data_IF_685317858824
#
_entry.id   IF_685317858824
#
_cell.length_a   1.000
_cell.length_b   1.000
_cell.length_c   1.000
_cell.angle_alpha   90.00
_cell.angle_beta   90.00
_cell.angle_gamma   90.00
#
_symmetry.space_group_name_H-M   'P 1'
#
loop_
_entity.id
_entity.type
_entity.pdbx_description
1 polymer ?
#
# COMPACT_ATOMS: atom_id res chain seq x y z
N UNK A 1 -29.03 -12.43 -27.21
CA UNK A 1 -27.70 -11.39 -27.44
C UNK A 1 -27.68 -10.29 -26.09
N UNK A 2 -27.26 -11.06 -24.75
CA UNK A 2 -26.99 -10.11 -23.74
C UNK A 2 -25.01 -10.44 -23.35
N UNK A 3 -24.58 -10.35 -24.12
CA UNK A 3 -23.16 -10.41 -24.16
C UNK A 3 -22.42 -8.83 -24.73
N UNK A 4 -21.93 -8.24 -23.69
CA UNK A 4 -21.08 -6.68 -23.93
C UNK A 4 -21.88 -6.03 -23.00
N UNK A 5 -21.63 -6.04 -21.60
CA UNK A 5 -21.47 -5.11 -20.36
C UNK A 5 -20.97 -5.72 -19.35
N UNK A 6 -20.05 -6.68 -19.19
CA UNK A 6 -19.36 -7.55 -17.79
C UNK A 6 -17.81 -7.20 -18.26
N UNK A 7 -17.05 -6.02 -18.94
CA UNK A 7 -15.86 -5.74 -18.85
C UNK A 7 -15.29 -4.13 -18.10
N UNK A 8 -16.40 -3.77 -17.22
CA UNK A 8 -16.60 -2.57 -16.74
C UNK A 8 -15.84 -2.35 -15.04
N UNK A 9 -16.98 -3.21 -14.67
CA UNK A 9 -17.45 -3.42 -13.12
C UNK A 9 -16.38 -3.68 -12.09
N UNK A 10 -15.37 -4.77 -12.37
CA UNK A 10 -15.18 -5.29 -11.46
C UNK A 10 -13.80 -4.61 -10.79
N UNK A 11 -13.17 -3.58 -11.14
CA UNK A 11 -11.99 -2.47 -10.67
C UNK A 11 -12.94 -1.15 -9.32
N UNK A 12 -13.91 -1.04 -9.58
CA UNK A 12 -14.64 -0.02 -8.96
C UNK A 12 -15.04 0.00 -7.93
N UNK A 13 -14.75 -1.70 -7.07
CA UNK A 13 -15.09 -1.93 -5.33
C UNK A 13 -14.05 -1.71 -4.17
N UNK A 14 -12.51 -1.79 -5.32
CA UNK A 14 -10.92 -1.29 -4.21
C UNK A 14 -11.67 -0.11 -3.68
N UNK A 15 -11.78 0.85 -4.83
CA UNK A 15 -12.30 2.34 -4.32
C UNK A 15 -13.08 2.89 -3.38
N UNK A 16 -14.26 2.15 -3.04
CA UNK A 16 -14.98 2.01 -2.06
C UNK A 16 -14.89 1.74 -0.31
N UNK A 17 -13.69 1.81 0.18
CA UNK A 17 -13.83 1.00 1.72
C UNK A 17 -13.08 1.82 2.41
N UNK A 18 -13.02 3.33 1.61
CA UNK A 18 -12.44 4.79 2.36
C UNK A 18 -13.71 5.86 2.56
N UNK A 19 -15.19 5.28 2.24
CA UNK A 19 -16.36 6.02 2.04
C UNK A 19 -16.92 6.07 3.51
N UNK A 20 -16.11 6.48 4.76
CA UNK A 20 -16.79 6.87 5.86
C UNK A 20 -16.35 8.52 5.40
N UNK A 21 -17.52 9.11 5.97
CA UNK A 21 -17.85 10.47 5.40
C UNK A 21 -16.80 11.58 6.12
N UNK A 22 -16.02 12.03 5.21
CA UNK A 22 -15.08 13.25 5.67
C UNK A 22 -13.54 12.79 5.63
N UNK A 23 -13.34 11.08 4.95
CA UNK A 23 -12.14 11.06 5.07
C UNK A 23 -11.03 11.51 3.82
N UNK A 24 -10.22 12.28 3.73
CA UNK A 24 -9.23 12.48 2.48
C UNK A 24 -8.95 11.12 1.95
N UNK A 25 -9.48 11.49 0.34
CA UNK A 25 -9.39 9.64 -0.54
C UNK A 25 -7.64 10.00 -0.29
N UNK A 26 -6.95 8.68 0.58
CA UNK A 26 -5.69 8.82 0.87
C UNK A 26 -4.32 8.21 -0.57
N UNK A 27 -5.16 8.30 -1.49
CA UNK A 27 -4.73 7.51 -3.47
C UNK A 27 -5.62 8.99 -3.86
N UNK A 28 -5.53 10.25 -3.46
CA UNK A 28 -5.89 10.86 -4.47
C UNK A 28 -5.03 11.10 -5.52
N UNK A 29 -5.29 11.87 -6.97
CA UNK A 29 -4.18 12.15 -7.64
C UNK A 29 -2.75 12.73 -7.54
N UNK A 30 -2.09 12.04 -7.76
CA UNK A 30 -0.27 12.18 -7.17
C UNK A 30 0.07 11.81 -6.16
N UNK A 31 -0.99 10.99 -5.17
CA UNK A 31 -0.33 10.90 -4.05
C UNK A 31 0.79 9.70 -3.67
N UNK A 32 1.57 9.21 -5.14
CA UNK A 32 2.84 8.51 -5.39
C UNK A 32 3.70 9.43 -5.32
N UNK A 33 3.76 10.52 -6.05
CA UNK A 33 4.68 11.79 -5.79
C UNK A 33 5.20 11.93 -4.73
N UNK A 34 6.49 12.42 -5.14
CA UNK A 34 7.45 13.72 -3.45
C UNK A 34 8.07 13.00 -2.66
N UNK A 35 8.06 11.87 -2.76
CA UNK A 35 8.43 11.16 -1.77
C UNK A 35 10.08 11.40 -1.63
N UNK A 36 10.62 11.58 0.33
CA UNK A 36 12.15 12.49 0.06
C UNK A 36 12.65 11.27 1.14
N UNK A 37 11.85 10.09 1.77
CA UNK A 37 12.43 9.23 2.81
C UNK A 37 13.61 7.82 2.53
N UNK A 38 13.99 8.32 0.89
CA UNK A 38 14.60 6.98 0.39
C UNK A 38 15.73 6.61 2.06
N UNK A 39 16.54 7.57 2.31
CA UNK A 39 17.67 7.73 3.36
C UNK A 39 17.45 7.92 4.47
N UNK A 40 16.10 7.78 4.62
CA UNK A 40 15.76 7.96 6.01
C UNK A 40 15.90 7.16 7.13
N UNK A 41 16.19 7.88 8.13
CA UNK A 41 16.21 6.71 9.96
C UNK A 41 14.77 6.26 10.14
N UNK A 42 14.73 5.26 10.40
CA UNK A 42 13.28 5.18 11.21
C UNK A 42 12.49 6.12 12.50
N UNK A 43 13.69 6.64 12.84
CA UNK A 43 13.35 7.85 13.66
C UNK A 43 12.33 9.31 12.65
N UNK A 44 13.40 9.54 11.85
CA UNK A 44 12.87 10.67 10.52
C UNK A 44 11.59 10.39 9.54
N UNK A 45 11.56 8.98 9.79
CA UNK A 45 9.99 7.85 9.26
C UNK A 45 9.10 8.38 10.34
N UNK A 46 9.33 8.10 11.85
CA UNK A 46 8.56 8.77 12.75
C UNK A 46 7.74 9.71 12.31
N UNK A 47 8.43 10.72 12.23
CA UNK A 47 8.33 12.15 12.45
C UNK A 47 7.62 12.42 11.31
N UNK A 48 7.80 11.90 9.85
CA UNK A 48 7.22 12.18 8.17
C UNK A 48 6.15 12.31 8.27
N UNK A 49 5.38 13.14 7.70
CA UNK A 49 3.97 13.07 7.67
C UNK A 49 3.37 12.12 6.45
N UNK A 50 2.38 11.61 6.87
CA UNK A 50 1.20 10.30 5.93
C UNK A 50 1.92 10.38 4.63
N UNK A 51 1.67 11.69 3.90
CA UNK A 51 1.78 11.90 2.70
C UNK A 51 2.92 11.37 1.95
N UNK A 52 4.22 11.83 2.66
CA UNK A 52 5.71 11.35 2.42
C UNK A 52 5.84 10.07 2.33
N UNK A 53 5.60 9.17 3.82
CA UNK A 53 5.43 8.00 3.83
C UNK A 53 5.27 7.09 2.98
N UNK A 54 3.76 7.57 2.27
CA UNK A 54 3.12 6.45 1.14
C UNK A 54 3.50 6.98 -0.10
N UNK A 55 4.19 8.27 -0.47
CA UNK A 55 5.06 8.63 -1.54
C UNK A 55 5.99 7.60 -1.81
N UNK A 56 6.81 7.79 -0.79
CA UNK A 56 8.30 7.20 -0.62
C UNK A 56 8.48 5.54 -0.60
N UNK A 57 6.88 5.35 0.05
CA UNK A 57 6.62 3.62 -0.05
C UNK A 57 6.14 3.36 -1.61
N UNK A 58 6.09 3.89 -2.47
CA UNK A 58 5.25 3.91 -3.96
C UNK A 58 6.20 3.75 -4.67
N UNK A 59 7.42 4.49 -4.43
CA UNK A 59 8.93 4.60 -4.94
C UNK A 59 9.44 3.41 -4.77
N UNK A 60 9.80 2.76 -3.82
CA UNK A 60 10.28 1.64 -3.01
C UNK A 60 9.71 0.43 -3.62
N UNK A 61 8.16 0.36 -3.42
CA UNK A 61 7.45 -1.18 -4.53
C UNK A 61 7.63 -0.66 -6.22
N UNK A 62 8.01 0.22 -6.77
CA UNK A 62 8.48 0.57 -8.39
C UNK A 62 9.49 0.10 -8.09
N UNK A 63 11.02 -0.02 -7.14
CA UNK A 63 12.42 -0.26 -7.07
C UNK A 63 12.22 -1.57 -7.02
N UNK A 64 11.21 -2.34 -6.42
CA UNK A 64 11.59 -3.56 -6.09
C UNK A 64 10.72 -4.53 -7.28
N UNK A 65 9.57 -3.92 -7.39
CA UNK A 65 8.63 -4.62 -8.38
C UNK A 65 8.80 -3.67 -9.57
N UNK A 66 9.13 -3.35 -11.06
CA UNK A 66 9.12 -2.46 -11.71
C UNK A 66 7.80 -2.48 -12.91
N UNK A 67 7.11 -3.38 -12.89
CA UNK A 67 6.13 -3.87 -13.29
C UNK A 67 5.22 -4.09 -12.61
N UNK A 68 4.88 -3.49 -11.67
CA UNK A 68 3.84 -3.50 -10.45
C UNK A 68 2.66 -2.69 -11.36
N UNK A 69 1.56 -3.42 -11.59
CA UNK A 69 0.40 -2.68 -12.25
C UNK A 69 -0.20 -1.83 -11.46
N UNK A 70 -0.85 -0.50 -12.18
CA UNK A 70 -1.21 0.53 -11.45
C UNK A 70 -2.51 0.29 -10.27
N UNK A 71 -3.46 -0.63 -10.36
CA UNK A 71 -4.06 -1.15 -9.90
C UNK A 71 -3.36 -1.84 -8.22
N UNK A 72 -2.40 -2.33 -8.57
CA UNK A 72 -1.41 -2.88 -7.08
C UNK A 72 -0.89 -2.15 -6.44
N UNK A 73 -0.53 -0.98 -6.79
CA UNK A 73 0.48 -0.41 -6.63
C UNK A 73 -0.09 0.18 -5.09
N UNK A 74 -1.35 1.05 -4.76
CA UNK A 74 -1.66 1.50 -3.93
C UNK A 74 -1.66 0.42 -2.89
N UNK A 75 -2.22 -0.37 -2.64
CA UNK A 75 -2.26 -1.77 -1.61
C UNK A 75 -0.51 -2.11 -1.33
N UNK A 76 -0.11 -2.02 -2.37
CA UNK A 76 1.11 -2.87 -1.57
C UNK A 76 2.12 -1.46 -1.15
N UNK A 77 1.84 -0.10 -1.56
CA UNK A 77 2.68 0.74 -1.41
C UNK A 77 2.20 0.94 0.63
N UNK A 78 0.22 0.84 0.61
CA UNK A 78 0.26 1.41 2.05
C UNK A 78 0.40 0.21 3.11
N UNK A 79 0.20 -1.44 2.76
CA UNK A 79 0.90 -2.47 3.02
C UNK A 79 2.67 -2.22 4.08
N UNK A 80 3.71 -1.88 2.83
CA UNK A 80 4.66 -1.38 3.06
C UNK A 80 5.21 -0.37 3.86
N UNK A 81 4.39 1.15 3.64
CA UNK A 81 4.07 2.22 4.64
C UNK A 81 3.59 1.70 6.09
N UNK A 82 2.62 1.33 6.14
CA UNK A 82 2.04 0.61 7.55
C UNK A 82 3.21 -0.44 8.70
N UNK A 83 3.89 -0.86 7.27
CA UNK A 83 5.19 -1.94 8.13
C UNK A 83 6.21 -1.26 8.61
N UNK A 84 7.19 -0.40 7.84
CA UNK A 84 7.48 0.72 8.24
C UNK A 84 7.52 1.17 9.36
N UNK A 85 6.01 1.96 9.39
CA UNK A 85 5.45 3.06 10.82
C UNK A 85 5.42 2.22 11.89
N UNK A 86 4.78 1.18 11.73
CA UNK A 86 4.89 0.08 12.84
C UNK A 86 6.32 -0.21 13.59
N UNK A 87 7.08 -0.39 12.69
CA UNK A 87 8.45 -0.42 13.49
C UNK A 87 8.99 0.54 13.70
N UNK A 88 8.44 1.79 13.56
CA UNK A 88 9.37 3.08 13.46
C UNK A 88 8.97 3.21 14.80
N UNK A 89 7.52 3.10 15.24
CA UNK A 89 6.34 3.41 16.78
C UNK A 89 7.33 2.43 17.47
N UNK A 90 7.52 1.22 17.57
CA UNK A 90 8.38 0.49 18.37
C UNK A 90 9.50 0.74 18.74
N UNK A 91 10.77 1.18 17.97
CA UNK A 91 11.95 1.59 17.99
C UNK A 91 11.98 3.01 16.90
N UNK A 92 11.53 4.23 17.47
CA UNK A 92 12.57 5.34 16.90
C UNK A 92 13.55 5.85 17.24
N UNK A 93 14.60 5.03 16.24
CA UNK A 93 16.27 4.98 16.37
C UNK A 93 16.79 5.60 14.97
N UNK A 94 17.70 6.42 15.53
CA UNK A 94 18.57 7.58 14.17
C UNK A 94 19.71 6.92 13.35
N UNK A 95 19.97 5.48 14.02
CA UNK A 95 21.10 4.43 13.67
C UNK A 95 20.62 4.04 12.73
N UNK A 96 19.17 3.44 12.35
CA UNK A 96 18.63 2.46 11.41
C UNK A 96 18.18 2.78 10.64
N UNK A 97 18.53 2.67 9.53
CA UNK A 97 17.59 3.73 8.23
C UNK A 97 16.16 2.71 7.45
N UNK A 98 15.22 3.14 7.29
CA UNK A 98 14.09 2.36 6.74
C UNK A 98 14.15 1.65 5.54
N UNK A 99 15.01 2.18 4.63
CA UNK A 99 15.29 1.64 3.53
C UNK A 99 16.11 0.20 3.95
N UNK A 100 16.52 -0.31 5.28
CA UNK A 100 17.21 -1.62 5.68
C UNK A 100 15.85 -2.65 5.85
N UNK A 101 15.53 -2.01 6.23
CA UNK A 101 13.65 -2.82 6.13
C UNK A 101 13.13 -3.85 5.62
N UNK A 102 13.09 -3.38 3.95
CA UNK A 102 12.44 -2.99 3.48
C UNK A 102 12.18 -4.62 2.82
N UNK A 103 13.13 -5.11 3.04
CA UNK A 103 12.91 -7.18 2.29
C UNK A 103 11.72 -7.65 3.81
N UNK A 104 12.17 -7.47 5.01
CA UNK A 104 11.03 -7.85 5.88
C UNK A 104 9.36 -6.80 5.89
N UNK A 105 9.38 -5.83 5.32
CA UNK A 105 8.25 -5.36 4.79
C UNK A 105 7.51 -5.62 3.16
N UNK A 106 8.66 -6.21 2.87
CA UNK A 106 8.24 -6.80 1.66
C UNK A 106 7.37 -8.10 2.16
N UNK A 107 7.82 -9.11 2.68
CA UNK A 107 7.49 -10.30 3.08
C UNK A 107 6.57 -10.07 3.96
N UNK A 108 5.97 -9.15 4.93
CA UNK A 108 5.04 -9.17 5.15
C UNK A 108 4.13 -8.64 4.55
N UNK A 109 4.20 -7.77 3.06
CA UNK A 109 3.04 -7.07 2.20
C UNK A 109 2.60 -8.19 1.65
N UNK A 110 3.47 -9.06 1.45
CA UNK A 110 3.11 -10.99 0.21
C UNK A 110 2.24 -11.58 1.74
N UNK A 111 2.38 -11.70 2.51
CA UNK A 111 1.73 -12.67 3.81
C UNK A 111 0.65 -12.03 3.65
N UNK A 112 -0.02 -10.37 3.75
CA UNK A 112 -0.52 -9.75 3.77
C UNK A 112 -1.96 -9.98 2.67
N UNK A 113 -1.19 -9.52 1.55
CA UNK A 113 -1.73 -9.89 0.49
C UNK A 113 -2.22 -11.16 -0.02
N UNK A 114 -1.79 -12.26 0.45
CA UNK A 114 -2.25 -13.76 0.31
C UNK A 114 -3.67 -13.73 1.29
N UNK A 115 -3.36 -13.21 2.52
CA UNK A 115 -4.42 -13.09 3.48
C UNK A 115 -6.21 -12.56 2.70
N UNK A 116 -5.44 -11.48 1.85
CA UNK A 116 -6.63 -11.04 2.01
C UNK A 116 -7.14 -11.28 0.61
N UNK A 117 -6.12 -11.80 -0.43
CA UNK A 117 -6.76 -12.74 -1.42
C UNK A 117 -7.62 -14.09 -1.12
N UNK A 118 -7.34 -15.16 -0.14
CA UNK A 118 -8.34 -15.79 0.57
C UNK A 118 -9.43 -15.28 1.14
N UNK A 119 -9.27 -13.88 2.36
CA UNK A 119 -10.93 -13.98 2.42
C UNK A 119 -11.73 -13.14 1.54
N UNK A 120 -11.25 -12.29 0.55
CA UNK A 120 -12.42 -11.99 -0.82
C UNK A 120 -12.62 -12.88 -1.05
N UNK A 121 -11.56 -14.56 -2.01
CA UNK A 121 -12.63 -15.84 -2.17
C UNK A 121 -13.29 -16.14 -1.39
N UNK A 122 -13.08 -16.42 -0.02
CA UNK A 122 -14.18 -16.85 0.91
C UNK A 122 -15.60 -16.53 0.98
N UNK A 123 -15.55 -15.16 0.66
CA UNK A 123 -16.43 -14.49 0.65
C UNK A 123 -17.54 -14.04 -0.82
N UNK A 124 -16.80 -14.90 -1.74
CA UNK A 124 -17.26 -14.66 -2.86
C UNK A 124 -18.81 -15.68 -3.35
N UNK A 125 -19.65 -15.34 -2.97
CA UNK A 125 -20.78 -16.48 -3.35
C UNK A 125 -20.52 -17.52 -4.42
N UNK A 126 -21.17 -18.64 -3.85
CA UNK A 126 -21.12 -19.64 -4.43
C UNK A 126 -21.73 -19.16 -6.13
N UNK A 127 -21.37 -19.46 -6.90
CA UNK A 127 -22.28 -18.72 -8.85
C UNK A 127 -22.65 -20.00 -8.95
N UNK A 128 -24.29 -20.48 -8.45
CA UNK A 128 -25.25 -21.27 -9.13
C UNK A 128 -25.44 -21.01 -10.78
#
# INVERSE_FOLDING_TARGET
MCRDALRGTSVAVVLTLSAGCGEANRFADGWDRGGTLHDASVREWAFAVDANRLATSADFVRERIPDMPEEGLPISSALVEKCLSDMSLRSAVDYLKAHEKLDYCFDYTDRMLGRLAQEYASQAPASE
#
